data_IF_392781831306
#
_entry.id   IF_392781831306
#
_cell.length_a   1.000
_cell.length_b   1.000
_cell.length_c   1.000
_cell.angle_alpha   90.00
_cell.angle_beta   90.00
_cell.angle_gamma   90.00
#
_symmetry.space_group_name_H-M   'P 1'
#
loop_
_entity.id
_entity.type
_entity.pdbx_description
1 polymer ?
#
# COMPACT_ATOMS: atom_id res chain seq x y z
N UNK A 1 8.06 -25.89 3.36
CA UNK A 1 6.94 -25.17 2.66
C UNK A 1 5.92 -24.85 3.55
N UNK A 2 5.37 -23.46 2.68
CA UNK A 2 4.22 -22.34 3.68
C UNK A 2 2.86 -23.80 3.48
N UNK A 3 2.26 -23.51 4.73
CA UNK A 3 1.22 -24.41 4.95
C UNK A 3 0.16 -23.35 4.03
N UNK A 4 -1.29 -23.67 3.87
CA UNK A 4 -2.18 -22.79 4.02
C UNK A 4 -2.54 -22.40 4.65
N UNK A 5 -2.87 -22.42 6.25
CA UNK A 5 -2.89 -21.85 7.37
C UNK A 5 -2.03 -21.05 7.53
N UNK A 6 -0.51 -21.40 7.45
CA UNK A 6 0.56 -19.71 7.24
C UNK A 6 0.23 -18.56 6.08
N UNK A 7 -0.23 -19.46 5.07
CA UNK A 7 -0.06 -18.45 4.15
C UNK A 7 -1.34 -17.40 4.03
N UNK A 8 -2.98 -17.70 5.02
CA UNK A 8 -3.98 -17.28 4.96
C UNK A 8 -3.26 -16.06 5.98
N UNK A 9 -2.56 -16.59 6.75
CA UNK A 9 -2.02 -15.44 8.32
C UNK A 9 -1.25 -14.41 7.81
N UNK A 10 -0.07 -14.78 6.75
CA UNK A 10 0.80 -14.24 5.70
C UNK A 10 0.29 -12.93 5.23
N UNK A 11 -0.54 -13.37 4.28
CA UNK A 11 -1.68 -13.05 3.50
C UNK A 11 -2.29 -11.84 4.26
N UNK A 12 -3.32 -12.13 5.21
CA UNK A 12 -4.04 -11.20 5.57
C UNK A 12 -2.97 -10.56 5.97
N UNK A 13 -1.77 -10.20 7.18
CA UNK A 13 -1.11 -9.42 7.18
C UNK A 13 -0.17 -8.58 6.29
N UNK A 14 0.16 -8.97 4.91
CA UNK A 14 0.23 -8.30 3.63
C UNK A 14 -0.40 -7.47 3.29
N UNK A 15 -2.09 -7.86 3.62
CA UNK A 15 -3.15 -6.93 3.23
C UNK A 15 -3.51 -5.75 4.13
N UNK A 16 -2.96 -5.93 5.61
CA UNK A 16 -2.88 -5.11 6.84
C UNK A 16 -2.10 -3.90 5.91
N UNK A 17 -0.67 -4.24 6.17
CA UNK A 17 0.57 -3.49 5.53
C UNK A 17 -0.16 -2.38 3.89
N UNK A 18 -0.97 -2.84 3.14
CA UNK A 18 -1.25 -2.21 2.13
C UNK A 18 -2.59 -1.01 2.71
N UNK A 19 -2.87 -1.56 3.78
CA UNK A 19 -4.43 -0.25 4.12
C UNK A 19 -3.29 0.31 5.03
N UNK A 20 -2.12 0.05 5.89
CA UNK A 20 -1.66 1.13 6.82
C UNK A 20 -1.13 2.21 5.44
N UNK A 21 -0.45 1.61 4.48
CA UNK A 21 0.34 2.66 3.64
C UNK A 21 -0.91 3.29 2.50
N UNK A 22 -2.29 2.69 2.73
CA UNK A 22 -3.28 3.56 2.05
C UNK A 22 -3.56 4.63 2.53
N UNK A 23 -3.88 4.73 4.21
CA UNK A 23 -3.77 5.23 5.63
C UNK A 23 -2.83 6.53 5.70
N UNK A 24 -1.73 5.95 5.78
CA UNK A 24 -0.88 7.06 5.38
C UNK A 24 -0.28 7.89 4.33
N UNK A 25 -0.75 7.42 3.33
CA UNK A 25 -0.56 8.36 2.31
C UNK A 25 -1.95 9.36 2.57
N UNK A 26 -3.38 8.76 2.61
CA UNK A 26 -4.06 9.73 3.09
C UNK A 26 -3.61 11.10 4.11
N UNK A 27 -3.12 10.55 5.06
CA UNK A 27 -2.60 11.85 6.22
C UNK A 27 -1.59 12.30 5.39
N UNK A 28 -0.81 12.02 4.78
CA UNK A 28 0.40 12.59 4.08
C UNK A 28 -0.80 14.22 3.10
N UNK A 29 -1.28 13.69 2.12
CA UNK A 29 -2.30 14.07 1.88
C UNK A 29 -2.48 15.49 2.26
N UNK A 30 -3.60 15.39 3.09
CA UNK A 30 -4.80 15.99 3.96
C UNK A 30 -4.05 17.31 5.09
N UNK A 31 -2.38 16.54 5.22
CA UNK A 31 -1.18 17.91 5.93
C UNK A 31 -1.28 18.78 5.02
N UNK A 32 -0.92 18.13 3.50
CA UNK A 32 -0.08 19.12 2.63
C UNK A 32 -1.23 20.02 1.72
N UNK A 33 -2.51 19.18 2.08
CA UNK A 33 -3.79 20.06 1.33
C UNK A 33 -4.22 21.23 2.33
N UNK A 34 -4.40 22.40 1.49
CA UNK A 34 -5.06 23.54 2.21
C UNK A 34 -5.91 23.54 2.77
N UNK A 35 -6.57 24.24 3.74
CA UNK A 35 -7.77 24.02 4.46
C UNK A 35 -7.62 23.00 5.97
N UNK A 36 -9.07 22.73 6.53
CA UNK A 36 -8.95 21.33 7.81
C UNK A 36 -7.94 20.45 7.42
N UNK A 37 -7.68 19.66 8.14
CA UNK A 37 -7.10 18.58 7.91
C UNK A 37 -7.46 17.53 8.14
N UNK A 38 -8.85 17.30 8.92
CA UNK A 38 -9.69 16.66 9.32
C UNK A 38 -10.36 16.16 8.38
N UNK A 39 -11.57 17.51 7.81
CA UNK A 39 -12.32 17.62 6.74
C UNK A 39 -11.15 16.99 4.92
N UNK A 40 -10.03 16.97 5.20
CA UNK A 40 -9.09 16.76 3.94
C UNK A 40 -9.36 15.56 4.25
N UNK A 41 -8.72 14.46 5.44
CA UNK A 41 -8.53 13.26 5.06
C UNK A 41 -10.32 12.23 5.39
N UNK A 42 -11.13 13.57 5.84
CA UNK A 42 -12.45 12.85 5.79
C UNK A 42 -12.76 12.63 4.13
N UNK A 43 -12.50 13.71 3.13
CA UNK A 43 -13.07 13.72 1.99
C UNK A 43 -12.55 12.59 0.96
N UNK A 44 -11.28 12.20 1.67
CA UNK A 44 -10.24 10.80 0.98
C UNK A 44 -11.59 9.06 1.77
N UNK A 45 -12.33 9.64 2.17
CA UNK A 45 -12.86 8.16 2.70
C UNK A 45 -13.37 7.21 1.94
N UNK A 46 -12.95 5.71 1.91
CA UNK A 46 -13.46 5.44 0.71
C UNK A 46 -12.95 5.15 -0.84
N UNK A 47 -11.88 6.24 -0.54
CA UNK A 47 -11.53 5.97 -2.08
C UNK A 47 -10.09 5.23 -1.72
N UNK A 48 -9.90 4.46 -3.06
CA UNK A 48 -8.67 3.45 -2.69
C UNK A 48 -7.53 3.89 -3.05
N UNK A 49 -5.94 3.45 -3.02
CA UNK A 49 -4.98 3.75 -2.96
C UNK A 49 -3.98 4.16 -4.39
N UNK A 50 -5.17 3.81 -5.48
CA UNK A 50 -4.73 4.25 -6.90
C UNK A 50 -5.32 5.73 -7.11
N UNK A 51 -6.57 6.12 -6.19
CA UNK A 51 -7.13 7.73 -6.35
C UNK A 51 -5.86 8.30 -5.48
N UNK A 52 -5.79 7.77 -4.00
CA UNK A 52 -4.85 8.72 -3.22
C UNK A 52 -3.69 9.24 -4.01
N UNK A 53 -2.85 7.98 -4.62
CA UNK A 53 -1.55 8.12 -5.27
C UNK A 53 -1.45 9.10 -6.00
N UNK A 54 -3.01 9.25 -6.96
CA UNK A 54 -2.47 10.59 -8.27
C UNK A 54 -3.01 11.61 -7.20
N UNK A 55 -4.03 12.19 -6.44
CA UNK A 55 -4.32 13.21 -6.18
C UNK A 55 -2.95 14.46 -5.30
N UNK A 56 -2.71 12.88 -4.24
CA UNK A 56 -1.32 13.12 -3.33
C UNK A 56 -0.01 13.71 -4.57
N UNK A 57 0.32 12.87 -5.67
CA UNK A 57 0.70 13.50 -6.90
C UNK A 57 0.79 14.80 -7.27
N UNK A 58 -0.41 15.25 -7.65
CA UNK A 58 -1.29 16.61 -8.41
C UNK A 58 -0.77 17.11 -7.19
N UNK A 59 -0.91 17.14 -5.91
CA UNK A 59 -0.61 18.14 -5.09
C UNK A 59 0.38 18.37 -4.56
N UNK A 60 1.61 17.56 -4.70
CA UNK A 60 2.63 18.03 -4.32
C UNK A 60 2.90 18.59 -5.32
N UNK A 61 3.90 18.07 -6.61
CA UNK A 61 4.13 18.74 -7.99
C UNK A 61 3.48 20.35 -7.85
N UNK A 62 2.17 20.26 -7.51
CA UNK A 62 1.75 22.01 -7.89
C UNK A 62 2.46 23.09 -7.39
N UNK A 63 3.05 22.68 -6.28
CA UNK A 63 4.36 24.08 -5.20
C UNK A 63 5.49 24.26 -6.24
N UNK A 64 5.98 23.33 -7.12
CA UNK A 64 6.72 23.73 -7.76
C UNK A 64 8.18 22.72 -7.45
N UNK A 65 8.26 22.18 -5.91
CA UNK A 65 8.88 21.90 -5.08
C UNK A 65 8.57 20.51 -4.53
N UNK A 66 8.45 19.06 -5.48
CA UNK A 66 7.71 18.38 -4.75
C UNK A 66 8.49 17.56 -3.39
N UNK A 67 7.81 17.01 -2.46
CA UNK A 67 8.32 16.48 -0.87
C UNK A 67 8.34 14.84 -1.34
N UNK A 68 7.60 14.69 -2.15
CA UNK A 68 7.76 12.91 -2.78
C UNK A 68 8.74 12.86 -3.87
N UNK A 69 9.66 12.81 -4.17
CA UNK A 69 10.12 12.42 -5.46
C UNK A 69 9.10 11.24 -6.70
N UNK A 70 9.67 11.74 -8.16
CA UNK A 70 8.64 11.31 -9.31
C UNK A 70 8.62 9.66 -9.39
N UNK A 71 10.15 9.33 -8.21
CA UNK A 71 10.66 7.89 -8.57
C UNK A 71 9.65 7.26 -7.53
N UNK A 72 9.81 7.72 -6.65
CA UNK A 72 8.74 7.34 -5.37
C UNK A 72 7.11 7.17 -5.47
N UNK A 73 6.96 8.13 -6.16
CA UNK A 73 5.17 8.03 -6.75
C UNK A 73 5.30 6.46 -8.13
N UNK A 74 6.28 6.52 -8.59
CA UNK A 74 6.38 5.30 -9.59
C UNK A 74 6.10 3.90 -8.97
N UNK A 75 7.38 3.83 -8.04
CA UNK A 75 7.74 2.79 -7.09
C UNK A 75 5.98 2.82 -6.12
N UNK A 76 4.95 3.16 -6.26
CA UNK A 76 4.06 3.58 -5.07
C UNK A 76 3.16 2.97 -6.09
N UNK A 77 2.92 3.05 -7.34
CA UNK A 77 1.65 2.63 -8.19
C UNK A 77 2.32 1.16 -8.59
N UNK A 78 3.53 0.86 -8.48
CA UNK A 78 3.78 -0.79 -8.17
C UNK A 78 3.45 -1.21 -7.83
N UNK A 79 3.34 -0.69 -5.82
CA UNK A 79 2.95 -1.50 -4.87
C UNK A 79 1.29 -1.70 -5.00
N UNK A 80 0.79 -0.60 -5.89
CA UNK A 80 -1.32 -0.81 -6.20
C UNK A 80 -1.07 -2.00 -6.69
N UNK A 81 -0.18 -2.43 -7.94
CA UNK A 81 -1.08 -3.36 -8.82
C UNK A 81 -0.56 -4.58 -7.78
N UNK A 82 0.92 -4.73 -6.91
CA UNK A 82 1.07 -5.97 -5.53
C UNK A 82 -0.56 -5.98 -5.07
N UNK A 83 -0.91 -4.97 -4.58
CA UNK A 83 -1.99 -5.04 -3.79
C UNK A 83 -3.32 -5.68 -4.67
N UNK A 84 -3.83 -5.30 -5.68
CA UNK A 84 -4.72 -5.45 -6.48
C UNK A 84 -4.25 -7.34 -7.16
N UNK A 85 -3.39 -7.74 -6.89
CA UNK A 85 -2.99 -9.06 -7.30
C UNK A 85 -3.29 -9.80 -5.94
N UNK A 86 -2.65 -9.40 -4.87
CA UNK A 86 -3.19 -10.07 -3.70
C UNK A 86 -4.82 -9.78 -3.50
N UNK A 87 -5.73 -8.66 -3.15
CA UNK A 87 -6.72 -8.70 -3.13
C UNK A 87 -7.70 -9.69 -4.35
N UNK A 88 -7.22 -9.42 -5.38
CA UNK A 88 -8.37 -10.22 -6.58
C UNK A 88 -7.84 -11.33 -7.14
N UNK A 89 -6.32 -11.59 -7.00
CA UNK A 89 -6.12 -12.82 -8.05
C UNK A 89 -5.36 -14.02 -6.77
N UNK A 90 -4.81 -13.74 -6.04
CA UNK A 90 -3.95 -14.87 -5.53
C UNK A 90 -4.40 -16.20 -4.85
N UNK A 91 -5.87 -15.96 -4.36
CA UNK A 91 -6.51 -17.57 -4.36
C UNK A 91 -7.39 -18.14 -5.45
N UNK A 92 -7.27 -17.32 -6.58
CA UNK A 92 -7.81 -17.98 -7.92
C UNK A 92 -6.68 -18.65 -8.35
N UNK A 93 -5.26 -18.37 -8.11
CA UNK A 93 -4.11 -19.16 -8.91
C UNK A 93 -4.16 -20.44 -8.35
N UNK A 94 -4.26 -21.18 -7.38
CA UNK A 94 -4.54 -22.42 -7.02
C UNK A 94 -5.68 -23.03 -6.22
N UNK A 95 -6.46 -22.36 -5.68
CA UNK A 95 -7.57 -22.85 -5.20
C UNK A 95 -8.73 -24.02 -5.64
N UNK A 96 -8.85 -23.70 -6.70
CA UNK A 96 -9.80 -24.84 -7.76
C UNK A 96 -8.58 -26.36 -8.32
N UNK A 97 -7.67 -26.07 -7.56
CA UNK A 97 -7.10 -27.47 -8.39
C UNK A 97 -7.08 -28.27 -7.33
N UNK A 98 -7.34 -29.59 -7.45
CA UNK A 98 -7.97 -30.62 -6.65
C UNK A 98 -6.36 -31.09 -6.13
N UNK A 99 -6.26 -31.02 -4.69
CA UNK A 99 -4.75 -31.42 -3.84
C UNK A 99 -4.39 -30.36 -3.83
N UNK A 100 -4.77 -28.96 -3.97
CA UNK A 100 -3.87 -27.79 -4.04
C UNK A 100 -2.81 -27.45 -2.87
N UNK A 101 -2.86 -28.22 -1.95
CA UNK A 101 -1.79 -27.80 -1.57
C UNK A 101 -0.34 -28.33 -1.38
N UNK A 102 -0.55 -29.63 -2.56
CA UNK A 102 0.94 -30.42 -2.89
C UNK A 102 0.91 -29.68 -4.40
N UNK A 103 0.58 -28.57 -4.82
CA UNK A 103 0.75 -28.21 -6.35
C UNK A 103 1.47 -27.23 -6.46
N UNK A 104 2.56 -27.31 -7.63
CA UNK A 104 3.64 -26.21 -8.05
C UNK A 104 2.88 -24.86 -7.81
N UNK A 105 1.46 -24.59 -8.14
CA UNK A 105 1.04 -23.16 -8.41
C UNK A 105 0.88 -22.68 -6.99
N UNK A 106 0.40 -23.93 -5.94
CA UNK A 106 0.25 -23.16 -4.38
C UNK A 106 2.27 -22.89 -4.61
N UNK A 107 2.75 -23.59 -4.29
CA UNK A 107 4.16 -23.46 -3.51
C UNK A 107 4.47 -21.78 -4.59
N UNK A 108 4.65 -21.82 -5.85
CA UNK A 108 4.67 -20.54 -6.38
C UNK A 108 4.20 -18.98 -5.90
N UNK A 109 2.85 -19.43 -5.79
CA UNK A 109 2.17 -18.11 -4.87
C UNK A 109 2.11 -17.78 -3.48
N UNK A 110 3.12 -18.88 -2.43
CA UNK A 110 3.43 -19.04 -1.33
C UNK A 110 5.05 -18.20 -1.63
N UNK A 111 5.78 -18.52 -2.43
CA UNK A 111 6.61 -17.86 -2.58
C UNK A 111 7.19 -16.20 -2.66
N UNK A 112 6.06 -16.12 -3.77
CA UNK A 112 5.91 -14.64 -4.45
C UNK A 112 5.48 -13.99 -3.03
N UNK A 113 4.15 -14.30 -2.19
CA UNK A 113 3.80 -14.09 -0.49
C UNK A 113 4.72 -13.87 -0.10
N UNK A 114 5.86 -14.69 0.06
CA UNK A 114 7.09 -14.21 0.89
C UNK A 114 7.78 -12.96 0.74
N UNK A 115 8.28 -12.93 -0.63
CA UNK A 115 8.84 -11.80 -1.12
C UNK A 115 8.10 -10.32 -1.01
N UNK A 116 6.88 -10.87 -1.45
CA UNK A 116 6.30 -9.25 -1.70
C UNK A 116 5.77 -9.27 0.10
N UNK A 117 5.42 -10.11 0.97
CA UNK A 117 5.40 -9.35 2.47
C UNK A 117 6.68 -8.86 2.75
N UNK A 118 7.63 -9.22 2.75
CA UNK A 118 8.92 -8.82 3.87
C UNK A 118 9.54 -7.05 2.63
N UNK A 119 8.93 -7.52 1.69
CA UNK A 119 9.59 -6.16 1.25
C UNK A 119 8.04 -4.93 1.24
N UNK A 120 6.85 -5.52 1.23
CA UNK A 120 6.23 -4.47 1.33
C UNK A 120 5.86 -4.04 3.02
N UNK A 121 6.64 -4.93 3.81
CA UNK A 121 6.69 -4.25 5.18
C UNK A 121 7.83 -2.92 5.57
N UNK A 122 8.80 -3.68 4.67
CA UNK A 122 9.73 -2.01 4.78
C UNK A 122 8.90 -0.67 3.98
N UNK A 123 8.52 -1.21 2.96
CA UNK A 123 7.51 0.16 1.91
C UNK A 123 6.51 1.13 3.18
N UNK A 124 5.99 -0.18 4.30
CA UNK A 124 5.15 0.71 4.65
C UNK A 124 5.62 1.50 6.08
N UNK A 125 6.88 0.79 6.55
CA UNK A 125 7.71 1.48 7.97
C UNK A 125 8.07 3.47 6.73
N UNK A 126 8.83 3.14 5.67
CA UNK A 126 9.25 4.19 4.83
C UNK A 126 8.09 5.35 4.62
N UNK A 127 6.72 4.76 4.45
CA UNK A 127 6.12 5.40 4.25
C UNK A 127 5.18 6.57 5.44
N UNK A 128 5.21 5.64 6.48
CA UNK A 128 5.34 5.82 7.83
C UNK A 128 6.24 7.12 8.09
N UNK A 129 7.19 6.71 8.04
CA UNK A 129 8.25 7.72 8.25
C UNK A 129 8.17 8.96 7.68
N UNK A 130 7.69 9.07 5.93
CA UNK A 130 7.46 9.97 5.38
C UNK A 130 5.95 10.51 5.97
N UNK A 131 4.79 9.96 6.30
CA UNK A 131 4.05 10.44 7.62
C UNK A 131 4.29 11.82 8.37
N UNK A 132 5.20 11.14 9.20
CA UNK A 132 5.74 11.55 10.38
C UNK A 132 6.35 12.96 9.86
N UNK A 133 7.23 12.86 9.02
CA UNK A 133 8.27 13.91 8.44
C UNK A 133 6.93 14.92 7.91
N UNK A 134 6.28 15.04 7.26
CA UNK A 134 4.79 15.63 6.74
C UNK A 134 4.43 16.18 7.79
N UNK A 135 4.32 15.56 8.73
CA UNK A 135 3.30 15.91 9.77
C UNK A 135 4.53 17.48 10.46
N UNK A 136 5.88 16.77 10.18
CA UNK A 136 6.71 17.98 11.27
C UNK A 136 6.94 18.77 9.91
N UNK A 137 6.89 19.34 8.78
CA UNK A 137 6.73 20.24 7.73
C UNK A 137 5.46 20.97 7.49
N UNK A 138 4.22 20.38 7.77
CA UNK A 138 3.59 20.85 7.07
C UNK A 138 1.80 20.92 8.17
N UNK A 139 2.59 20.32 9.62
CA UNK A 139 1.64 20.45 10.67
C UNK A 139 1.32 22.20 11.61
N UNK A 140 0.44 22.57 11.20
CA UNK A 140 -0.23 24.35 11.70
C UNK A 140 -0.44 24.27 13.11
N UNK A 141 0.58 25.14 13.71
CA UNK A 141 0.42 25.74 14.91
C UNK A 141 -0.90 26.26 15.47
#
# INVERSE_FOLDING_TARGET
>A
MMTYQEFKILHSETISYFQLIESDLKWIYSLMHKGDIDENYDSLDKRNLGFVIRELKELDFSSGTPFISKNDYNFLNQMREKRNYWCHQAYIDFIYIHNFEYSSEFQKVCSKLKRDHDHIEVVQRNVEKAKLNANKVFSRS
#
